data_IF_494021110614
#
_entry.id   IF_494021110614
#
_cell.length_a   1.000
_cell.length_b   1.000
_cell.length_c   1.000
_cell.angle_alpha   90.00
_cell.angle_beta   90.00
_cell.angle_gamma   90.00
#
_symmetry.space_group_name_H-M   'P 1'
#
loop_
_entity.id
_entity.type
_entity.pdbx_description
1 polymer ?
#
# COMPACT_ATOMS: atom_id res chain seq x y z
N UNK A 1 36.54 10.66 -34.45
CA UNK A 1 36.48 9.82 -33.40
C UNK A 1 35.30 10.31 -33.33
N UNK A 2 34.29 9.28 -33.58
CA UNK A 2 32.53 9.60 -33.72
C UNK A 2 32.42 9.49 -31.89
N UNK A 3 32.24 10.05 -31.09
CA UNK A 3 31.72 9.85 -29.80
C UNK A 3 30.31 9.32 -29.74
N UNK A 4 29.77 8.28 -30.51
CA UNK A 4 28.30 8.04 -30.63
C UNK A 4 27.92 7.83 -28.98
N UNK A 5 27.52 9.75 -28.36
CA UNK A 5 26.94 9.57 -27.25
C UNK A 5 25.45 8.63 -27.08
N UNK A 6 25.62 7.48 -26.30
CA UNK A 6 24.70 6.43 -25.89
C UNK A 6 23.45 7.70 -25.65
N UNK A 7 22.10 7.38 -25.79
CA UNK A 7 21.12 8.45 -25.52
C UNK A 7 21.14 7.92 -23.90
N UNK A 8 21.43 8.63 -22.86
CA UNK A 8 21.01 8.56 -21.19
C UNK A 8 20.06 7.52 -20.90
N UNK A 9 20.01 6.46 -20.25
CA UNK A 9 19.16 5.73 -19.61
C UNK A 9 18.01 6.50 -19.37
N UNK A 10 16.68 5.69 -19.30
CA UNK A 10 15.42 6.54 -18.67
C UNK A 10 15.44 4.88 -17.52
N UNK A 11 14.47 5.64 -16.64
CA UNK A 11 13.66 4.45 -15.46
C UNK A 11 12.30 3.64 -16.04
N UNK A 12 12.63 2.77 -15.85
CA UNK A 12 11.09 1.95 -15.60
C UNK A 12 10.75 1.47 -14.66
N UNK A 13 9.45 0.63 -14.22
CA UNK A 13 9.64 0.07 -12.88
C UNK A 13 10.15 -1.14 -12.44
N UNK A 14 10.50 -1.72 -13.78
CA UNK A 14 11.65 -2.86 -13.60
C UNK A 14 12.86 -2.72 -13.24
N UNK A 15 13.18 -1.69 -13.48
CA UNK A 15 14.35 -1.19 -12.71
C UNK A 15 14.26 -0.67 -11.37
N UNK A 16 13.12 0.04 -10.91
CA UNK A 16 12.69 0.35 -9.38
C UNK A 16 12.45 -1.19 -9.17
N UNK A 17 11.91 -2.16 -9.58
CA UNK A 17 11.21 -3.41 -8.93
C UNK A 17 12.70 -4.00 -8.15
N UNK A 18 14.18 -4.16 -9.42
CA UNK A 18 14.95 -5.06 -8.90
C UNK A 18 15.52 -4.08 -7.57
N UNK A 19 15.69 -2.65 -7.62
CA UNK A 19 16.55 -2.29 -6.53
C UNK A 19 16.09 -1.80 -5.24
N UNK A 20 14.67 -1.95 -5.31
CA UNK A 20 13.67 -2.11 -3.82
C UNK A 20 14.24 -4.01 -3.08
N UNK A 21 14.44 -3.75 -1.96
CA UNK A 21 14.50 -5.35 -1.13
C UNK A 21 13.53 -4.26 0.29
N UNK A 22 11.96 -4.31 0.24
CA UNK A 22 11.40 -3.99 1.40
C UNK A 22 11.64 -4.60 2.55
N UNK A 23 12.23 -5.73 3.07
CA UNK A 23 12.95 -6.73 3.91
C UNK A 23 14.18 -5.59 4.57
N UNK A 24 14.96 -5.18 3.57
CA UNK A 24 16.27 -4.43 4.11
C UNK A 24 15.78 -3.19 3.45
N UNK A 25 15.07 -1.90 3.97
CA UNK A 25 15.63 -0.74 3.54
C UNK A 25 16.80 -0.32 3.01
N UNK A 26 17.74 -0.65 4.20
CA UNK A 26 18.99 0.21 4.13
C UNK A 26 20.05 -0.54 2.95
N UNK A 27 19.64 -1.74 2.65
CA UNK A 27 20.20 -1.97 1.80
C UNK A 27 18.96 -1.66 0.08
N UNK A 28 18.22 -1.21 0.01
CA UNK A 28 17.20 -0.65 -0.60
C UNK A 28 18.46 0.56 -1.09
N UNK A 29 18.41 1.42 -0.20
CA UNK A 29 19.09 3.01 0.05
C UNK A 29 20.88 3.18 -0.39
N UNK A 30 21.58 1.92 -0.13
CA UNK A 30 22.39 2.17 -0.79
C UNK A 30 22.47 1.73 -2.48
N UNK A 31 21.65 0.46 -2.83
CA UNK A 31 21.43 0.69 -4.54
C UNK A 31 20.66 1.75 -5.16
N UNK A 32 19.75 2.30 -4.29
CA UNK A 32 19.12 3.58 -5.04
C UNK A 32 20.17 4.74 -5.00
N UNK A 33 21.17 4.83 -4.02
CA UNK A 33 22.27 6.10 -4.05
C UNK A 33 23.51 5.78 -5.37
N UNK A 34 23.70 4.58 -5.27
CA UNK A 34 24.50 4.02 -6.13
C UNK A 34 23.85 4.67 -7.50
N UNK A 35 22.44 4.09 -7.86
CA UNK A 35 21.75 4.10 -9.21
C UNK A 35 21.96 5.67 -9.23
N UNK A 36 21.29 6.58 -8.33
CA UNK A 36 21.20 8.52 -8.40
C UNK A 36 22.57 8.95 -8.69
N UNK A 37 23.72 8.41 -8.62
CA UNK A 37 25.09 8.85 -8.77
C UNK A 37 25.33 8.14 -10.17
N UNK A 38 24.53 7.39 -10.56
CA UNK A 38 25.27 6.80 -12.19
C UNK A 38 24.81 7.84 -12.92
N UNK A 39 26.00 8.84 -13.90
CA UNK A 39 25.39 9.90 -14.81
C UNK A 39 25.22 8.88 -16.30
N UNK A 40 25.30 7.61 -16.14
CA UNK A 40 24.79 6.90 -17.75
C UNK A 40 23.03 7.23 -17.77
N UNK A 41 22.30 7.47 -16.18
CA UNK A 41 21.06 7.52 -16.25
C UNK A 41 20.87 9.34 -17.15
N UNK A 42 19.27 9.77 -17.00
CA UNK A 42 19.25 11.19 -17.42
C UNK A 42 18.95 11.57 -16.02
N UNK A 43 19.05 13.23 -16.11
CA UNK A 43 19.09 13.92 -15.05
C UNK A 43 17.56 13.83 -14.28
N UNK A 44 16.71 13.58 -15.17
CA UNK A 44 15.10 13.07 -14.80
C UNK A 44 14.91 11.86 -13.75
N UNK A 45 15.55 11.11 -14.44
CA UNK A 45 15.85 9.38 -14.08
C UNK A 45 16.73 9.57 -12.59
N UNK A 46 17.59 10.13 -12.53
CA UNK A 46 18.50 10.16 -11.37
C UNK A 46 17.77 10.90 -10.11
N UNK A 47 17.29 11.93 -10.77
CA UNK A 47 15.77 12.56 -9.63
C UNK A 47 15.06 11.53 -9.08
N UNK A 48 14.57 11.36 -10.35
CA UNK A 48 13.14 9.98 -9.50
C UNK A 48 13.86 8.53 -8.28
N UNK A 49 15.23 8.08 -9.36
CA UNK A 49 15.98 7.21 -7.86
C UNK A 49 16.27 7.76 -6.87
N UNK A 50 16.56 9.76 -6.59
CA UNK A 50 16.69 9.97 -5.79
C UNK A 50 15.55 10.10 -4.77
N UNK A 51 14.26 10.21 -5.24
CA UNK A 51 13.24 10.22 -4.27
C UNK A 51 12.82 8.87 -3.56
N UNK A 52 13.65 7.68 -4.59
CA UNK A 52 13.32 6.36 -3.85
C UNK A 52 14.43 6.31 -2.61
N UNK A 53 15.75 6.77 -2.59
CA UNK A 53 16.93 6.85 -2.04
C UNK A 53 15.79 7.59 -0.56
N UNK A 54 15.40 8.60 -0.86
CA UNK A 54 14.44 8.92 0.24
C UNK A 54 13.81 8.40 1.12
N UNK A 55 12.66 7.68 0.00
CA UNK A 55 12.12 7.01 0.28
C UNK A 55 12.63 5.46 1.53
N UNK A 56 13.61 5.04 0.99
CA UNK A 56 14.05 3.74 1.92
C UNK A 56 14.92 4.52 2.98
N UNK A 57 15.61 5.46 2.82
CA UNK A 57 16.13 6.27 4.16
C UNK A 57 14.84 6.32 5.16
N UNK A 58 13.70 6.68 4.75
CA UNK A 58 12.37 6.92 5.73
C UNK A 58 12.20 5.31 6.72
N UNK A 59 12.23 4.58 5.44
CA UNK A 59 11.60 3.44 6.57
C UNK A 59 12.95 2.62 7.38
N UNK A 60 14.11 3.25 7.07
CA UNK A 60 15.07 3.34 8.09
C UNK A 60 15.47 3.98 9.32
N UNK A 61 14.54 4.83 9.18
CA UNK A 61 14.15 5.66 10.28
C UNK A 61 15.69 7.19 10.39
N UNK A 62 15.98 6.54 8.84
CA UNK A 62 16.98 7.92 8.79
C UNK A 62 15.95 9.44 8.09
N UNK A 63 15.61 9.71 9.15
CA UNK A 63 14.75 10.78 8.54
C UNK A 63 15.14 12.54 7.81
N UNK A 64 16.56 12.69 8.32
CA UNK A 64 17.28 13.68 8.42
C UNK A 64 18.18 14.06 6.71
N UNK A 65 18.70 12.61 6.58
CA UNK A 65 19.44 11.85 5.51
C UNK A 65 17.86 11.92 4.48
N UNK A 66 16.63 11.59 4.91
CA UNK A 66 15.95 11.86 3.71
C UNK A 66 15.81 13.12 2.84
N UNK A 67 15.49 13.66 3.91
CA UNK A 67 14.91 14.99 3.65
C UNK A 67 16.31 15.53 2.76
N UNK A 68 17.39 15.64 3.19
CA UNK A 68 18.47 16.04 2.74
C UNK A 68 18.29 15.63 1.28
N UNK A 69 18.55 14.21 0.93
CA UNK A 69 18.54 13.80 -0.28
C UNK A 69 16.96 14.68 -1.07
N UNK A 70 16.17 15.12 -0.64
CA UNK A 70 15.01 15.44 -1.05
C UNK A 70 15.21 16.98 -1.67
N UNK A 71 16.24 17.79 -0.93
CA UNK A 71 16.15 19.07 -0.74
C UNK A 71 17.49 19.64 -2.02
N UNK A 72 18.05 18.09 -1.94
CA UNK A 72 19.34 18.33 -3.30
C UNK A 72 18.54 18.05 -4.80
N UNK A 73 17.29 17.68 -4.75
CA UNK A 73 16.78 17.37 -6.46
C UNK A 73 16.38 18.66 -7.14
N UNK A 74 17.22 18.79 -7.89
CA UNK A 74 16.95 20.19 -8.79
C UNK A 74 16.18 19.65 -10.24
N UNK A 75 14.86 19.75 -10.36
CA UNK A 75 13.93 19.45 -11.30
C UNK A 75 13.05 20.23 -11.59
N UNK A 76 12.35 20.45 -13.03
CA UNK A 76 11.51 21.43 -13.04
C UNK A 76 10.38 20.52 -13.62
N UNK A 77 10.29 18.78 -13.26
CA UNK A 77 9.69 17.75 -13.30
C UNK A 77 8.30 17.80 -12.81
N UNK A 78 7.11 17.90 -13.58
CA UNK A 78 5.78 17.60 -12.37
C UNK A 78 5.37 16.10 -12.22
N UNK A 79 6.68 14.85 -12.56
CA UNK A 79 6.75 13.71 -12.14
C UNK A 79 7.53 13.83 -11.17
N UNK A 80 8.51 14.35 -10.98
CA UNK A 80 9.37 14.40 -10.19
C UNK A 80 8.89 15.28 -8.73
N UNK A 81 8.51 16.25 -8.89
CA UNK A 81 7.67 17.49 -8.00
C UNK A 81 6.37 16.45 -7.66
N UNK A 82 5.75 15.72 -8.02
CA UNK A 82 4.79 14.77 -7.49
C UNK A 82 5.80 14.23 -6.37
N UNK A 83 6.27 13.46 -6.81
CA UNK A 83 7.86 12.28 -5.91
C UNK A 83 8.18 12.75 -4.65
N UNK A 84 8.82 13.90 -4.77
CA UNK A 84 9.39 14.49 -3.42
C UNK A 84 8.16 15.15 -2.97
N UNK A 85 6.78 15.55 -3.11
CA UNK A 85 6.08 15.67 -2.16
C UNK A 85 5.25 15.06 -1.91
N UNK A 86 5.35 13.49 -2.20
CA UNK A 86 4.94 12.04 -1.56
C UNK A 86 5.85 11.63 -0.58
N UNK A 87 7.18 11.13 -1.01
CA UNK A 87 8.05 11.43 0.36
C UNK A 87 8.37 12.19 0.97
N UNK A 88 8.36 13.36 0.92
CA UNK A 88 8.19 14.10 2.34
C UNK A 88 6.89 14.08 3.13
N UNK A 89 5.96 14.07 2.61
CA UNK A 89 4.59 13.46 3.27
C UNK A 89 4.36 12.10 4.15
N UNK A 90 5.42 11.16 3.07
CA UNK A 90 6.10 10.14 3.69
C UNK A 90 6.40 10.07 5.11
N UNK A 91 7.87 10.85 4.61
CA UNK A 91 8.46 11.13 6.15
C UNK A 91 8.52 11.96 7.43
N UNK A 92 7.13 12.81 7.03
CA UNK A 92 6.14 13.52 8.06
C UNK A 92 5.55 12.49 8.62
N UNK A 93 4.66 11.45 8.17
CA UNK A 93 4.04 10.49 8.83
C UNK A 93 4.70 9.73 9.47
N UNK A 94 6.32 9.31 8.93
CA UNK A 94 6.95 8.27 9.79
C UNK A 94 7.96 9.17 10.90
N UNK A 95 7.69 10.23 11.18
CA UNK A 95 8.01 11.41 12.23
C UNK A 95 6.49 11.29 13.31
N UNK A 96 5.94 10.65 12.96
CA UNK A 96 4.70 11.27 14.38
C UNK A 96 4.06 12.25 14.08
N UNK A 97 3.91 13.21 12.53
CA UNK A 97 3.58 14.31 12.40
C UNK A 97 2.29 14.52 10.74
N UNK A 98 1.60 13.38 11.49
CA UNK A 98 0.76 13.06 9.70
C UNK A 98 -0.29 14.07 9.61
N UNK A 99 -0.86 14.93 10.31
CA UNK A 99 -1.26 16.23 10.32
C UNK A 99 0.14 17.45 9.20
N UNK A 100 1.24 17.54 9.01
CA UNK A 100 2.15 17.81 8.20
C UNK A 100 2.12 16.95 6.71
N UNK A 101 1.64 16.46 6.73
CA UNK A 101 1.95 15.44 5.87
C UNK A 101 0.41 15.71 4.82
N UNK A 102 -0.68 15.48 5.06
CA UNK A 102 -1.85 16.43 4.35
C UNK A 102 -1.67 17.43 2.61
N UNK A 103 -1.29 18.44 3.34
CA UNK A 103 -0.80 19.18 2.57
C UNK A 103 0.21 19.06 1.09
N UNK A 104 1.27 18.00 1.73
CA UNK A 104 2.02 17.50 0.85
C UNK A 104 1.73 16.38 -0.16
N UNK A 105 0.69 14.99 0.63
CA UNK A 105 -0.06 14.43 -0.17
C UNK A 105 -1.20 15.13 -1.00
N UNK A 106 -1.84 16.08 -0.78
CA UNK A 106 -2.88 16.98 -1.77
C UNK A 106 -1.78 17.65 -2.83
N UNK A 107 -0.62 18.18 -2.27
CA UNK A 107 0.47 18.74 -3.67
C UNK A 107 0.62 17.74 -4.59
N UNK A 108 1.20 16.42 -4.01
CA UNK A 108 1.40 15.33 -4.74
C UNK A 108 0.36 14.71 -6.10
N UNK A 109 -0.86 14.77 -5.27
CA UNK A 109 -2.00 14.49 -6.46
C UNK A 109 -2.08 15.53 -7.12
N UNK A 110 -2.04 16.92 -6.78
CA UNK A 110 -1.64 17.42 -7.67
C UNK A 110 -0.72 17.96 -8.70
N UNK A 111 -0.05 17.58 -8.72
CA UNK A 111 1.31 17.67 -9.45
C UNK A 111 1.45 16.46 -10.41
N UNK A 112 1.15 14.93 -9.62
CA UNK A 112 1.05 14.09 -10.34
C UNK A 112 -0.05 14.21 -11.68
N UNK A 113 -1.03 14.76 -11.26
CA UNK A 113 -2.51 15.17 -11.91
C UNK A 113 -1.84 15.95 -12.97
N UNK A 114 -1.13 17.02 -13.00
CA UNK A 114 -0.75 18.21 -13.73
C UNK A 114 0.61 17.18 -14.96
N UNK A 115 0.85 16.40 -14.48
CA UNK A 115 2.06 15.20 -14.96
C UNK A 115 1.31 14.09 -15.75
N UNK A 116 0.12 13.70 -15.75
CA UNK A 116 -0.34 12.79 -16.53
C UNK A 116 -0.11 11.41 -15.93
N UNK A 117 0.26 11.24 -14.67
CA UNK A 117 0.73 9.64 -13.97
C UNK A 117 -0.26 9.61 -13.31
N UNK A 118 -1.00 8.99 -13.68
CA UNK A 118 -2.06 8.40 -12.72
C UNK A 118 -1.88 7.20 -11.62
N UNK A 119 -0.99 6.62 -11.59
CA UNK A 119 -0.30 6.02 -10.85
C UNK A 119 0.39 6.66 -9.63
N UNK A 120 0.66 7.86 -9.60
CA UNK A 120 1.14 8.61 -8.49
C UNK A 120 0.07 9.41 -7.85
N UNK A 121 -0.97 9.68 -8.62
CA UNK A 121 -2.14 10.09 -8.51
C UNK A 121 -3.20 9.72 -7.20
N UNK A 122 -3.03 8.60 -7.49
CA UNK A 122 -3.51 7.37 -6.71
C UNK A 122 -2.56 6.91 -5.60
N UNK A 123 -1.16 6.80 -5.87
CA UNK A 123 0.02 6.90 -4.50
C UNK A 123 -0.50 8.15 -3.32
N UNK A 124 -0.85 9.18 -3.89
CA UNK A 124 -1.40 10.24 -3.41
C UNK A 124 -2.42 9.98 -2.51
N UNK A 125 -3.57 10.00 -3.07
CA UNK A 125 -4.80 9.12 -2.82
C UNK A 125 -4.76 8.29 -1.55
N UNK A 126 -4.30 7.47 -1.97
CA UNK A 126 -3.79 6.41 -0.62
C UNK A 126 -3.22 7.04 0.62
N UNK A 127 -2.12 7.65 0.51
CA UNK A 127 -2.06 8.11 1.32
C UNK A 127 -3.08 9.51 2.66
N UNK A 128 -3.40 9.78 1.28
CA UNK A 128 -4.17 10.60 2.03
C UNK A 128 -5.34 9.93 2.63
N UNK A 129 -5.74 8.65 2.21
CA UNK A 129 -6.64 8.47 3.14
C UNK A 129 -5.72 7.45 4.17
N UNK A 130 -5.34 6.93 4.27
CA UNK A 130 -4.50 7.04 5.38
C UNK A 130 -4.22 7.92 6.64
N UNK A 131 -4.05 8.81 5.87
CA UNK A 131 -3.69 10.30 6.94
C UNK A 131 -4.66 11.73 7.54
N UNK A 132 -5.31 11.73 6.69
CA UNK A 132 -6.51 12.73 6.86
C UNK A 132 -7.28 12.61 7.66
N UNK A 133 -7.53 12.42 9.15
CA UNK A 133 -8.55 12.07 9.91
C UNK A 133 -9.89 12.91 9.21
N UNK A 134 -11.07 11.98 9.34
CA UNK A 134 -12.94 12.16 9.25
C UNK A 134 -12.45 12.56 7.36
N UNK A 135 -11.51 12.55 6.66
CA UNK A 135 -11.85 12.42 5.24
C UNK A 135 -11.20 10.75 4.83
N UNK A 136 -11.00 10.04 4.89
CA UNK A 136 -10.71 8.38 5.05
C UNK A 136 -11.56 8.19 4.04
N UNK A 137 -12.53 8.26 4.09
CA UNK A 137 -13.51 7.52 3.24
C UNK A 137 -13.83 8.17 1.48
N UNK A 138 -13.86 9.79 1.62
CA UNK A 138 -13.75 10.41 0.69
C UNK A 138 -12.90 10.13 -0.20
N UNK A 139 -11.11 10.28 0.33
CA UNK A 139 -9.87 9.83 -0.70
C UNK A 139 -10.07 8.56 -0.86
N UNK A 140 -10.62 7.51 -0.19
CA UNK A 140 -10.54 5.81 -0.80
C UNK A 140 -11.76 5.84 -2.42
N UNK A 141 -12.71 6.60 -1.99
CA UNK A 141 -13.67 6.95 -2.72
C UNK A 141 -13.18 7.34 -4.61
N UNK A 142 -12.61 8.63 -4.22
CA UNK A 142 -11.92 9.58 -5.34
C UNK A 142 -10.66 8.64 -5.98
N UNK A 143 -10.20 7.99 -5.40
CA UNK A 143 -8.91 6.84 -5.53
C UNK A 143 -9.89 5.81 -6.37
N UNK A 144 -10.84 4.97 -5.93
CA UNK A 144 -11.65 4.28 -6.79
C UNK A 144 -11.91 4.17 -7.99
N UNK A 145 -12.83 5.76 -7.39
CA UNK A 145 -13.52 6.56 -8.75
C UNK A 145 -12.33 6.64 -10.08
N UNK A 146 -11.29 7.04 -9.71
CA UNK A 146 -9.64 7.13 -10.59
C UNK A 146 -9.38 5.74 -11.12
N UNK A 147 -9.15 5.03 -10.29
CA UNK A 147 -9.11 3.66 -10.70
C UNK A 147 -9.67 2.81 -11.55
N UNK A 148 -11.04 3.24 -11.27
CA UNK A 148 -12.19 2.27 -12.30
C UNK A 148 -11.72 2.74 -13.88
N UNK A 149 -11.19 4.05 -14.16
CA UNK A 149 -10.73 4.58 -15.50
C UNK A 149 -9.50 4.01 -15.89
N UNK A 150 -8.72 3.20 -15.22
CA UNK A 150 -7.07 2.88 -15.44
C UNK A 150 -7.40 1.72 -16.37
N UNK A 151 -6.40 1.73 -17.13
CA UNK A 151 -6.39 0.32 -18.25
C UNK A 151 -5.24 -0.26 -17.74
N UNK A 152 -4.16 -0.24 -17.50
CA UNK A 152 -2.50 -0.06 -17.04
C UNK A 152 -2.82 -1.43 -16.14
N UNK A 153 -2.13 -2.51 -16.02
CA UNK A 153 -2.42 -3.32 -15.02
C UNK A 153 -1.33 -2.82 -13.72
N UNK A 154 -0.44 -2.42 -14.03
CA UNK A 154 0.56 -1.56 -12.55
C UNK A 154 -0.40 -0.87 -11.76
N UNK A 155 -0.90 0.47 -12.37
CA UNK A 155 -2.23 0.91 -11.73
C UNK A 155 -2.93 0.45 -11.26
N UNK A 156 -3.85 -1.10 -12.08
CA UNK A 156 -5.12 -1.72 -11.40
C UNK A 156 -4.83 -2.06 -9.78
N UNK A 157 -3.19 -2.05 -9.96
CA UNK A 157 -2.91 -3.08 -8.54
C UNK A 157 -2.86 -2.18 -6.98
N UNK A 158 -3.51 -0.87 -7.40
CA UNK A 158 -3.72 0.04 -6.50
C UNK A 158 -5.37 -0.11 -6.23
N UNK A 159 -5.92 -1.17 -6.79
CA UNK A 159 -7.43 -1.98 -6.15
C UNK A 159 -7.17 -2.91 -5.16
N UNK A 160 -5.68 -2.99 -4.89
CA UNK A 160 -5.72 -4.35 -3.52
C UNK A 160 -5.75 -3.25 -2.34
N UNK A 161 -4.71 -2.47 -2.22
CA UNK A 161 -4.62 -1.72 -1.02
C UNK A 161 -5.60 -0.32 -1.13
N UNK A 162 -6.62 -0.05 -1.90
CA UNK A 162 -7.22 1.02 -1.66
C UNK A 162 -8.80 0.49 -1.32
N UNK A 163 -9.15 -0.42 -2.06
CA UNK A 163 -10.20 -1.08 -1.19
C UNK A 163 -10.09 -1.88 0.32
N UNK A 164 -8.46 -2.98 0.07
CA UNK A 164 -8.81 -3.07 1.75
C UNK A 164 -8.20 -1.86 2.68
N UNK A 165 -7.95 -0.92 2.40
CA UNK A 165 -8.02 0.45 3.76
C UNK A 165 -9.30 0.31 3.73
N UNK A 166 -9.82 0.97 2.51
CA UNK A 166 -11.32 1.29 3.09
C UNK A 166 -12.12 0.32 3.91
N UNK A 167 -11.90 -1.21 3.52
CA UNK A 167 -12.63 -1.86 4.01
C UNK A 167 -11.99 -1.81 5.65
N UNK A 168 -10.63 -2.24 5.96
CA UNK A 168 -10.05 -1.93 7.39
C UNK A 168 -10.68 -0.50 8.08
N UNK A 169 -11.12 0.63 7.41
CA UNK A 169 -11.86 1.33 7.76
C UNK A 169 -12.86 1.34 8.06
N UNK A 170 -14.04 1.20 7.46
CA UNK A 170 -15.52 0.79 7.89
C UNK A 170 -15.31 -0.52 8.83
N UNK A 171 -14.56 -1.76 8.77
CA UNK A 171 -14.57 -2.98 9.77
C UNK A 171 -14.42 -1.93 11.24
N UNK A 172 -13.44 -1.28 11.11
CA UNK A 172 -12.95 -0.66 12.55
C UNK A 172 -14.12 0.70 13.60
N UNK A 173 -14.09 0.67 12.22
CA UNK A 173 -15.55 1.82 12.47
C UNK A 173 -17.23 1.14 13.45
N UNK A 174 -17.08 -0.05 13.05
CA UNK A 174 -18.06 -1.11 13.01
C UNK A 174 -19.47 -1.33 12.10
N UNK A 175 -18.76 -1.11 10.72
CA UNK A 175 -19.50 -1.17 9.59
C UNK A 175 -18.93 -2.01 8.98
N UNK A 176 -18.82 -3.19 9.69
CA UNK A 176 -18.77 -4.90 9.23
C UNK A 176 -19.55 -5.07 8.16
N UNK A 177 -20.22 -5.07 7.80
CA UNK A 177 -21.44 -5.20 6.58
C UNK A 177 -20.93 -4.44 5.74
N UNK A 178 -20.67 -3.00 5.53
CA UNK A 178 -20.15 -2.33 4.70
C UNK A 178 -18.83 -2.55 4.04
N UNK A 179 -17.92 -3.21 5.25
CA UNK A 179 -16.53 -3.62 4.88
C UNK A 179 -16.01 -4.85 3.67
N UNK A 180 -17.19 -5.90 4.23
CA UNK A 180 -16.88 -7.35 3.39
C UNK A 180 -17.02 -6.90 1.81
N UNK A 181 -18.04 -6.28 1.54
CA UNK A 181 -17.81 -6.00 -0.12
C UNK A 181 -16.27 -5.20 -0.67
N UNK A 182 -15.87 -4.94 0.28
CA UNK A 182 -14.34 -4.29 -0.06
C UNK A 182 -13.02 -4.91 0.27
N UNK A 183 -13.40 -5.61 0.89
CA UNK A 183 -12.12 -6.95 1.52
C UNK A 183 -12.58 -7.92 0.35
N UNK A 184 -13.74 -8.15 -0.41
CA UNK A 184 -13.93 -8.55 -1.38
C UNK A 184 -13.33 -8.40 -3.19
N UNK A 185 -13.77 -7.21 -2.92
CA UNK A 185 -13.00 -6.50 -4.19
C UNK A 185 -11.04 -6.85 -4.23
N UNK A 186 -11.04 -6.93 -3.10
CA UNK A 186 -9.43 -6.61 -2.89
C UNK A 186 -9.08 -8.15 -3.36
N UNK A 187 -9.58 -8.42 -2.63
CA UNK A 187 -9.36 -9.77 -3.14
C UNK A 187 -9.37 -10.44 -4.47
N UNK A 188 -9.98 -9.92 -5.37
CA UNK A 188 -10.23 -10.09 -6.84
C UNK A 188 -9.57 -9.28 -7.57
N UNK A 189 -9.24 -7.98 -6.90
CA UNK A 189 -8.03 -7.53 -7.47
C UNK A 189 -6.65 -8.47 -7.36
N UNK A 190 -6.17 -9.03 -5.71
CA UNK A 190 -5.00 -9.49 -5.90
C UNK A 190 -4.66 -10.58 -6.56
N UNK A 191 -6.47 -11.31 -7.06
CA UNK A 191 -6.39 -12.44 -7.98
C UNK A 191 -6.10 -11.92 -9.26
N UNK A 192 -6.17 -11.20 -9.76
CA UNK A 192 -5.87 -10.36 -11.18
C UNK A 192 -4.41 -9.75 -11.69
N UNK A 193 -3.93 -8.91 -10.73
CA UNK A 193 -2.99 -8.36 -10.35
C UNK A 193 -2.02 -8.26 -9.38
N UNK A 194 -2.14 -8.79 -8.36
CA UNK A 194 -1.70 -8.43 -6.93
C UNK A 194 -0.41 -10.22 -6.65
N UNK A 195 0.32 -9.97 -5.70
CA UNK A 195 0.99 -11.20 -5.26
C UNK A 195 0.57 -11.72 -4.64
N UNK A 196 0.79 -13.41 -4.53
CA UNK A 196 0.82 -14.45 -3.66
C UNK A 196 0.57 -14.03 -1.79
N UNK A 197 1.13 -12.89 -1.75
CA UNK A 197 0.80 -12.07 -0.16
C UNK A 197 0.07 -11.26 -0.17
N UNK A 198 -0.28 -10.75 -1.35
CA UNK A 198 -1.64 -9.85 -1.34
C UNK A 198 -3.14 -10.45 -1.14
N UNK A 199 -2.98 -11.83 -1.75
CA UNK A 199 -4.48 -12.88 -1.97
C UNK A 199 -4.14 -13.62 -0.67
N UNK A 200 -3.07 -13.74 -0.14
CA UNK A 200 -3.09 -14.18 1.29
C UNK A 200 -3.93 -13.35 2.45
N UNK A 201 -3.45 -11.91 2.11
CA UNK A 201 -3.73 -11.04 3.22
C UNK A 201 -5.11 -10.57 2.80
N UNK A 202 -5.66 -10.75 2.04
CA UNK A 202 -6.84 -10.37 1.43
C UNK A 202 -8.18 -11.31 2.08
N UNK A 203 -7.54 -12.79 1.85
CA UNK A 203 -8.19 -13.41 2.49
C UNK A 203 -8.65 -13.80 3.58
N UNK A 204 -7.41 -13.40 4.79
CA UNK A 204 -7.64 -13.97 6.26
C UNK A 204 -8.48 -12.27 6.24
N UNK A 205 -8.53 -11.23 5.97
CA UNK A 205 -9.05 -9.89 5.54
C UNK A 205 -10.72 -10.50 5.88
N UNK A 206 -11.00 -11.30 4.96
CA UNK A 206 -12.44 -11.73 4.72
C UNK A 206 -12.53 -12.51 6.05
N UNK A 207 -12.11 -13.96 5.95
CA UNK A 207 -12.22 -14.72 7.68
C UNK A 207 -12.23 -13.77 8.66
N UNK A 208 -11.64 -12.60 8.82
CA UNK A 208 -11.77 -11.97 10.18
C UNK A 208 -12.96 -10.96 9.89
N UNK A 209 -13.22 -10.32 8.64
CA UNK A 209 -14.41 -9.49 8.84
C UNK A 209 -15.81 -10.44 9.02
N UNK A 210 -15.82 -11.76 8.29
CA UNK A 210 -16.80 -12.63 8.80
C UNK A 210 -17.14 -13.34 9.85
N UNK A 211 -16.01 -13.50 11.05
CA UNK A 211 -16.40 -13.46 12.18
C UNK A 211 -16.90 -12.17 12.93
N UNK A 212 -16.34 -11.08 12.62
CA UNK A 212 -17.33 -9.98 13.13
C UNK A 212 -18.74 -10.11 13.13
N UNK A 213 -18.77 -10.67 11.96
CA UNK A 213 -20.51 -10.81 11.54
C UNK A 213 -21.20 -11.84 12.08
N UNK A 214 -20.26 -12.76 12.62
CA UNK A 214 -20.91 -13.88 13.50
C UNK A 214 -21.09 -14.96 12.91
N UNK A 215 -20.49 -14.73 11.09
CA UNK A 215 -20.58 -15.95 10.38
C UNK A 215 -19.30 -17.18 10.42
N UNK A 216 -19.26 -17.45 11.57
CA UNK A 216 -18.22 -18.21 12.20
C UNK A 216 -17.68 -19.87 11.35
N UNK A 217 -18.55 -20.06 11.04
CA UNK A 217 -18.58 -21.35 10.08
C UNK A 217 -17.71 -20.89 8.65
N UNK A 218 -18.07 -19.78 7.99
CA UNK A 218 -17.57 -19.64 6.28
C UNK A 218 -16.44 -18.59 7.14
N UNK A 219 -16.16 -18.48 8.23
CA UNK A 219 -14.68 -17.67 8.71
C UNK A 219 -13.61 -18.70 8.81
N UNK A 220 -14.49 -19.89 9.83
CA UNK A 220 -13.40 -21.06 9.86
C UNK A 220 -13.24 -21.74 8.88
N UNK A 221 -13.87 -22.16 7.84
CA UNK A 221 -13.34 -22.56 6.46
C UNK A 221 -11.75 -22.17 5.63
N UNK A 222 -12.90 -20.32 6.18
CA UNK A 222 -11.35 -20.09 5.22
C UNK A 222 -10.16 -19.98 5.81
N UNK A 223 -10.33 -19.59 7.63
CA UNK A 223 -8.83 -19.86 8.12
C UNK A 223 -8.00 -21.30 8.07
N UNK A 224 -9.10 -22.08 7.49
CA UNK A 224 -8.28 -23.60 7.27
C UNK A 224 -7.58 -23.53 6.48
N UNK A 225 -8.60 -23.45 5.30
CA UNK A 225 -7.69 -23.23 4.53
C UNK A 225 -6.70 -22.48 4.42
N UNK A 226 -6.20 -20.84 5.05
CA UNK A 226 -4.90 -20.64 4.91
C UNK A 226 -4.12 -21.33 5.61
N UNK A 227 -4.47 -21.52 6.46
CA UNK A 227 -3.98 -22.85 7.61
C UNK A 227 -3.29 -23.79 6.97
N UNK A 228 -3.59 -24.23 5.98
CA UNK A 228 -2.88 -25.19 4.92
C UNK A 228 -1.58 -24.86 4.06
N UNK A 229 -2.11 -23.87 3.36
CA UNK A 229 -0.63 -23.13 2.83
C UNK A 229 0.29 -22.13 3.62
N UNK A 230 -0.31 -21.70 4.55
CA UNK A 230 1.07 -21.53 5.69
C UNK A 230 1.14 -21.97 7.00
N UNK A 231 1.30 -23.49 7.74
CA UNK A 231 0.61 -24.32 8.95
C UNK A 231 1.81 -22.87 9.88
N UNK A 232 2.59 -22.35 9.83
CA UNK A 232 3.62 -21.82 10.96
C UNK A 232 2.47 -19.89 11.23
N UNK A 233 1.68 -19.51 10.64
CA UNK A 233 0.95 -18.21 10.47
C UNK A 233 -0.19 -18.06 11.48
N UNK A 234 0.91 -17.26 12.63
CA UNK A 234 0.36 -17.20 14.06
C UNK A 234 -0.81 -16.08 14.03
N UNK A 235 -0.91 -15.60 12.85
CA UNK A 235 -2.40 -14.56 12.95
C UNK A 235 -3.13 -15.66 12.58
N UNK A 236 -3.10 -16.35 11.57
CA UNK A 236 -4.14 -17.24 11.14
C UNK A 236 -4.34 -18.26 12.22
N UNK A 237 -3.57 -18.84 12.65
CA UNK A 237 -3.47 -19.96 14.28
C UNK A 237 -4.31 -19.16 15.19
N UNK A 238 -4.33 -17.70 15.48
CA UNK A 238 -4.75 -17.54 16.58
C UNK A 238 -6.39 -17.05 16.50
N UNK A 239 -6.54 -16.81 15.08
CA UNK A 239 -8.20 -16.44 14.39
C UNK A 239 -8.88 -18.07 14.68
N UNK A 240 -8.47 -19.30 14.31
CA UNK A 240 -8.97 -20.13 14.26
C UNK A 240 -8.85 -20.85 15.81
N UNK A 241 -8.31 -20.32 16.72
CA UNK A 241 -8.46 -20.79 17.90
C UNK A 241 -9.56 -19.57 18.44
N UNK A 242 -9.51 -18.27 18.15
CA UNK A 242 -11.09 -17.98 18.59
C UNK A 242 -12.40 -18.14 18.05
N UNK A 243 -12.58 -18.59 16.80
CA UNK A 243 -13.95 -19.02 16.33
C UNK A 243 -14.15 -20.21 16.81
N UNK A 244 -12.85 -21.30 16.85
CA UNK A 244 -12.97 -22.90 17.98
C UNK A 244 -14.10 -22.54 19.09
N UNK A 245 -13.08 -21.76 19.65
CA UNK A 245 -13.66 -21.27 21.75
C UNK A 245 -14.89 -20.05 21.22
N UNK A 246 -15.57 -19.50 20.33
CA UNK A 246 -16.95 -19.23 20.00
C UNK A 246 -17.43 -20.09 19.74
N UNK A 247 -17.35 -21.08 19.00
CA UNK A 247 -18.62 -22.38 18.51
C UNK A 247 -18.56 -23.01 19.84
N UNK A 248 -17.81 -23.44 20.52
CA UNK A 248 -18.07 -24.24 22.21
C UNK A 248 -18.92 -23.36 22.94
N UNK A 249 -18.75 -22.39 23.28
CA UNK A 249 -19.68 -21.65 23.95
C UNK A 249 -21.04 -21.37 23.95
N UNK A 250 -21.23 -21.26 22.58
CA UNK A 250 -22.53 -21.44 21.55
C UNK A 250 -23.16 -22.93 21.91
N UNK A 251 -22.39 -23.32 21.96
CA UNK A 251 -22.74 -25.33 22.40
C UNK A 251 -23.36 -25.56 23.44
N UNK A 252 -23.17 -24.91 24.78
CA UNK A 252 -22.71 -25.29 26.00
C UNK A 252 -24.41 -24.44 26.46
N UNK A 253 -25.01 -23.54 25.38
CA UNK A 253 -26.10 -22.81 25.87
C UNK A 253 -27.17 -23.18 25.35
N UNK A 254 -27.24 -23.75 24.41
CA UNK A 254 -28.86 -24.69 23.90
C UNK A 254 -29.16 -25.28 25.67
N UNK A 255 -30.60 -24.53 25.57
CA UNK A 255 -31.42 -25.12 26.70
C UNK A 255 -32.04 -26.23 26.14
N UNK A 256 -31.73 -27.52 26.63
CA UNK A 256 -32.29 -29.07 26.85
C UNK A 256 -33.62 -28.59 27.25
N UNK A 257 -34.69 -28.49 26.16
CA UNK A 257 -36.31 -28.20 26.44
C UNK A 257 -36.26 -29.68 27.29
N UNK A 258 -36.52 -30.10 28.35
CA UNK A 258 -36.64 -31.08 28.66
C UNK A 258 -38.61 -31.04 28.58
N UNK A 259 -39.24 -32.08 28.34
CA UNK A 259 -40.43 -32.54 27.89
C UNK A 259 -41.65 -32.43 29.05
#
# INVERSE_FOLDING_TARGET
MSDLTASPKTIDQTVLDQLWNFTDPQLSAERFRHASDDSEYSDEARAELATQLARALGLSGQYDDGDAVLNAIESDSPIVAARIALERGRLRVAEGVPEEAVPLFTKAARDAAAGGVTFLVLDALHMLALTDVGQEEQWAADGLELLATASQTRTQRWGVALNNNLAWYLHDNGRAEEALPYFERALDFAKAVGTSEQRFIARWAIARCLRTLGRTDEALELQRVLAIQRPDDRYVAAEIAALEAEQSGVSETEPTIEE
#
